data_IF_657320775095
#
_entry.id   IF_657320775095
#
_cell.length_a   1.000
_cell.length_b   1.000
_cell.length_c   1.000
_cell.angle_alpha   90.00
_cell.angle_beta   90.00
_cell.angle_gamma   90.00
#
_symmetry.space_group_name_H-M   'P 1'
#
loop_
_entity.id
_entity.type
_entity.pdbx_description
1 polymer ?
#
# COMPACT_ATOMS: atom_id res chain seq x y z
N UNK A 1 10.44 -37.01 -19.92
CA UNK A 1 8.79 -36.83 -20.18
C UNK A 1 9.82 -35.25 -20.63
N UNK A 2 9.42 -35.62 -21.77
CA UNK A 2 9.63 -33.79 -22.74
C UNK A 2 8.10 -33.38 -23.02
N UNK A 3 7.89 -32.47 -22.47
CA UNK A 3 6.44 -31.96 -22.50
C UNK A 3 6.62 -31.17 -23.61
N UNK A 4 5.94 -31.73 -25.30
CA UNK A 4 6.27 -30.66 -26.31
C UNK A 4 5.23 -29.44 -26.18
N UNK A 5 4.00 -29.49 -25.46
CA UNK A 5 3.21 -28.38 -24.84
C UNK A 5 3.59 -27.23 -23.72
N UNK A 6 5.09 -27.28 -23.65
CA UNK A 6 5.12 -26.72 -22.19
C UNK A 6 5.52 -25.12 -22.85
N UNK A 7 5.55 -24.64 -21.40
CA UNK A 7 6.08 -22.98 -21.56
C UNK A 7 7.70 -22.89 -22.45
N UNK A 8 7.85 -23.89 -22.77
CA UNK A 8 9.36 -23.85 -24.23
C UNK A 8 8.70 -23.64 -25.21
N UNK A 9 7.48 -24.37 -25.69
CA UNK A 9 6.72 -23.98 -27.09
C UNK A 9 6.34 -23.19 -27.31
N UNK A 10 5.66 -22.30 -26.20
CA UNK A 10 5.19 -21.22 -26.28
C UNK A 10 6.58 -19.98 -26.21
N UNK A 11 7.73 -20.28 -25.95
CA UNK A 11 9.12 -19.40 -25.89
C UNK A 11 9.32 -19.72 -27.77
N UNK A 12 9.14 -20.73 -28.24
CA UNK A 12 9.37 -21.00 -29.60
C UNK A 12 8.19 -20.69 -30.39
N UNK A 13 7.13 -19.93 -29.85
CA UNK A 13 6.23 -19.43 -31.10
C UNK A 13 6.00 -17.97 -31.55
N UNK A 14 7.39 -17.46 -31.21
CA UNK A 14 7.54 -16.20 -32.26
C UNK A 14 7.91 -15.05 -30.79
N UNK A 15 7.98 -13.73 -31.39
CA UNK A 15 7.94 -12.42 -30.65
C UNK A 15 6.92 -12.30 -29.32
N UNK A 16 5.76 -12.28 -30.16
CA UNK A 16 4.50 -11.56 -29.09
C UNK A 16 4.43 -12.67 -28.30
N UNK A 17 4.58 -13.88 -28.55
CA UNK A 17 3.86 -15.06 -27.00
C UNK A 17 4.96 -14.69 -26.05
N UNK A 18 6.23 -14.70 -26.28
CA UNK A 18 6.94 -14.20 -24.97
C UNK A 18 7.39 -12.57 -24.86
N UNK A 19 6.77 -12.14 -25.82
CA UNK A 19 6.67 -10.61 -25.24
C UNK A 19 5.47 -10.94 -24.10
N UNK A 20 4.36 -11.12 -24.42
CA UNK A 20 2.90 -11.34 -23.42
C UNK A 20 3.69 -11.96 -22.54
N UNK A 21 4.65 -13.00 -22.05
CA UNK A 21 5.03 -13.85 -21.11
C UNK A 21 5.51 -13.28 -20.37
N UNK A 22 6.85 -12.43 -20.64
CA UNK A 22 7.73 -11.72 -20.03
C UNK A 22 6.90 -10.67 -19.01
N UNK A 23 5.78 -9.76 -20.11
CA UNK A 23 5.22 -8.89 -18.98
C UNK A 23 4.12 -9.33 -18.13
N UNK A 24 3.97 -10.14 -18.29
CA UNK A 24 2.85 -11.18 -17.03
C UNK A 24 4.00 -11.85 -16.19
N UNK A 25 4.97 -12.29 -16.15
CA UNK A 25 6.05 -12.82 -15.34
C UNK A 25 6.74 -11.54 -14.64
N UNK A 26 6.46 -10.17 -15.02
CA UNK A 26 7.09 -9.08 -14.36
C UNK A 26 5.93 -8.46 -13.50
N UNK A 27 4.79 -8.31 -13.60
CA UNK A 27 3.76 -8.32 -13.32
C UNK A 27 2.82 -9.24 -12.40
N UNK A 28 3.95 -10.12 -12.11
CA UNK A 28 3.62 -11.26 -10.83
C UNK A 28 4.60 -11.15 -10.11
N UNK A 29 6.03 -10.92 -10.48
CA UNK A 29 6.69 -10.55 -9.74
C UNK A 29 6.47 -9.30 -8.40
N UNK A 30 6.00 -8.50 -9.65
CA UNK A 30 5.60 -7.15 -9.10
C UNK A 30 4.68 -7.09 -7.72
N UNK A 31 3.49 -7.84 -8.02
CA UNK A 31 2.43 -8.27 -7.07
C UNK A 31 2.79 -8.59 -6.05
N UNK A 32 3.60 -9.51 -5.67
CA UNK A 32 4.27 -10.50 -4.61
C UNK A 32 5.13 -9.33 -3.91
N UNK A 33 6.18 -8.99 -4.27
CA UNK A 33 6.77 -7.80 -3.71
C UNK A 33 5.92 -6.61 -3.27
N UNK A 34 4.76 -6.20 -3.88
CA UNK A 34 3.95 -5.40 -3.24
C UNK A 34 3.45 -5.64 -2.05
N UNK A 35 2.80 -7.06 -2.16
CA UNK A 35 2.09 -7.71 -1.30
C UNK A 35 2.88 -7.91 -0.47
N UNK A 36 3.71 -8.26 0.13
CA UNK A 36 4.83 -8.56 1.00
C UNK A 36 5.41 -7.62 1.51
N UNK A 37 5.68 -6.32 1.28
CA UNK A 37 6.64 -5.28 1.96
C UNK A 37 5.42 -4.09 2.52
N UNK A 38 3.89 -4.05 1.96
CA UNK A 38 2.98 -3.64 2.71
C UNK A 38 2.40 -4.49 3.42
N UNK A 39 2.73 -5.77 3.81
CA UNK A 39 2.53 -6.67 4.97
C UNK A 39 3.07 -6.39 5.90
N UNK A 40 4.43 -6.05 5.76
CA UNK A 40 5.44 -5.91 6.47
C UNK A 40 5.18 -3.95 7.14
N UNK A 41 4.99 -3.31 6.64
CA UNK A 41 4.86 -2.35 6.84
C UNK A 41 3.66 -1.87 8.06
N UNK A 42 2.82 -2.83 7.04
CA UNK A 42 1.06 -2.62 8.20
C UNK A 42 1.20 -3.52 9.18
N UNK A 43 1.93 -4.49 9.39
CA UNK A 43 2.28 -5.45 10.72
C UNK A 43 3.10 -3.90 11.79
N UNK A 44 3.97 -3.56 11.31
CA UNK A 44 4.86 -2.61 11.85
C UNK A 44 3.81 -1.21 12.36
N UNK A 45 3.12 -0.77 11.47
CA UNK A 45 1.89 -0.02 12.04
C UNK A 45 0.73 -0.07 13.01
N UNK A 46 0.58 -1.59 13.29
CA UNK A 46 -0.42 -1.89 14.00
C UNK A 46 0.53 -2.15 15.30
N UNK A 47 2.34 -2.62 15.21
CA UNK A 47 2.66 -2.89 16.48
C UNK A 47 3.21 -1.42 16.99
N UNK A 48 3.38 -0.32 16.35
CA UNK A 48 3.32 0.68 17.11
C UNK A 48 1.74 1.80 17.31
N UNK A 49 0.85 1.33 16.54
CA UNK A 49 -0.11 1.55 17.48
C UNK A 49 -0.49 1.48 18.68
N UNK A 50 -0.22 -0.36 19.43
CA UNK A 50 -0.28 -0.85 20.35
C UNK A 50 0.77 -0.21 21.59
N UNK A 51 2.16 -0.03 21.02
CA UNK A 51 3.49 0.71 21.60
C UNK A 51 2.95 2.41 21.67
N UNK A 52 2.19 3.18 21.06
CA UNK A 52 1.54 4.39 21.73
C UNK A 52 0.42 3.90 22.38
N UNK A 53 -0.30 3.28 22.66
CA UNK A 53 -1.11 3.12 23.28
C UNK A 53 -0.51 2.90 24.88
N UNK A 54 0.49 1.88 24.81
CA UNK A 54 1.01 1.50 26.10
C UNK A 54 1.74 2.73 26.98
N UNK A 55 2.63 3.42 25.58
CA UNK A 55 4.15 4.18 25.92
C UNK A 55 3.32 5.57 26.25
N UNK A 56 3.20 5.81 25.19
CA UNK A 56 2.58 7.39 24.63
C UNK A 56 1.73 8.35 25.83
N UNK A 57 0.62 7.79 26.04
CA UNK A 57 -0.09 8.43 27.17
C UNK A 57 0.40 8.15 28.63
N UNK A 58 1.31 7.73 29.00
CA UNK A 58 1.96 7.62 30.09
C UNK A 58 2.84 9.05 30.36
N UNK A 59 3.57 9.40 29.34
CA UNK A 59 4.42 10.38 29.50
C UNK A 59 4.09 11.43 29.73
N UNK A 60 4.56 12.78 30.50
CA UNK A 60 4.56 13.76 31.30
C UNK A 60 3.83 14.97 30.17
N UNK A 61 4.28 15.05 28.97
CA UNK A 61 3.86 15.41 27.55
C UNK A 61 3.68 14.81 26.40
N UNK A 62 3.00 15.74 25.31
CA UNK A 62 2.62 15.18 24.04
C UNK A 62 4.45 15.09 23.71
N UNK A 63 5.25 16.00 23.67
CA UNK A 63 7.18 15.71 23.56
C UNK A 63 7.54 14.47 23.96
N UNK A 64 7.46 14.27 25.37
CA UNK A 64 8.04 13.33 26.08
C UNK A 64 7.45 12.10 25.46
N UNK A 65 6.15 12.00 25.49
CA UNK A 65 5.28 10.86 24.86
C UNK A 65 6.18 10.83 23.05
N UNK A 66 5.95 11.20 22.32
CA UNK A 66 6.61 11.42 20.92
C UNK A 66 8.06 10.43 21.07
N UNK A 67 8.78 11.02 21.75
CA UNK A 67 10.67 10.74 21.79
C UNK A 67 10.41 9.27 22.60
N UNK A 68 9.36 8.85 23.12
CA UNK A 68 9.10 7.18 23.52
C UNK A 68 9.24 6.23 22.40
N UNK A 69 8.57 6.57 20.63
CA UNK A 69 8.02 5.96 19.55
C UNK A 69 9.23 6.08 19.06
N UNK A 70 8.90 5.28 18.09
CA UNK A 70 9.98 4.75 17.32
C UNK A 70 10.14 6.13 15.88
N UNK A 71 11.48 6.15 15.67
CA UNK A 71 11.69 6.76 14.41
C UNK A 71 10.96 6.57 12.91
N UNK A 72 10.33 7.49 12.48
CA UNK A 72 9.37 7.38 11.46
C UNK A 72 8.09 6.24 12.06
N UNK A 73 7.42 6.61 12.80
CA UNK A 73 6.21 6.23 13.07
C UNK A 73 5.29 6.42 12.59
N UNK A 74 4.16 6.66 11.94
CA UNK A 74 3.32 7.70 11.92
C UNK A 74 2.20 8.20 13.12
N UNK A 75 2.80 7.52 14.52
CA UNK A 75 1.80 7.99 15.61
C UNK A 75 2.81 9.39 16.48
N UNK A 76 4.44 8.63 15.81
CA UNK A 76 5.27 9.82 16.33
C UNK A 76 5.05 11.07 15.34
N UNK A 77 5.04 10.94 14.10
CA UNK A 77 4.91 12.01 12.96
C UNK A 77 3.80 12.66 13.59
N UNK A 78 2.44 12.34 13.45
CA UNK A 78 1.26 12.73 14.15
C UNK A 78 1.58 14.36 15.05
N UNK A 79 2.10 13.20 16.49
CA UNK A 79 2.44 13.98 17.84
C UNK A 79 3.34 14.64 17.50
N UNK A 80 4.65 15.14 17.10
CA UNK A 80 5.33 16.02 16.23
C UNK A 80 4.94 17.14 15.71
N UNK A 81 3.65 16.55 14.89
CA UNK A 81 3.17 17.64 13.61
C UNK A 81 2.16 18.21 14.87
N UNK A 82 1.91 18.05 15.35
CA UNK A 82 0.64 18.83 17.11
C UNK A 82 1.54 19.98 17.23
N UNK A 83 2.49 19.47 17.51
CA UNK A 83 3.01 20.20 18.73
C UNK A 83 3.99 21.18 18.30
N UNK A 84 4.74 21.00 16.52
CA UNK A 84 4.79 22.06 15.66
C UNK A 84 3.94 22.91 15.48
N UNK A 85 2.72 22.83 14.88
CA UNK A 85 1.70 23.69 15.13
C UNK A 85 1.49 24.27 16.05
N UNK A 86 1.06 23.98 17.53
CA UNK A 86 0.76 25.01 18.78
C UNK A 86 2.33 25.63 18.63
N UNK A 87 3.41 25.36 18.58
CA UNK A 87 4.98 26.30 18.73
C UNK A 87 4.86 27.27 17.80
N UNK A 88 4.17 27.16 16.40
CA UNK A 88 4.66 28.14 15.43
C UNK A 88 3.71 28.31 14.46
N UNK A 89 2.49 29.49 15.14
CA UNK A 89 1.32 29.81 15.40
C UNK A 89 1.60 31.36 15.64
N UNK A 90 2.82 32.29 15.36
CA UNK A 90 3.22 33.32 15.63
C UNK A 90 3.57 34.17 14.54
N UNK A 91 2.38 33.70 13.04
CA UNK A 91 2.67 34.59 11.60
C UNK A 91 1.56 35.09 11.16
N UNK A 92 1.43 36.47 11.27
CA UNK A 92 0.44 37.56 10.78
C UNK A 92 -0.91 37.45 10.18
N UNK A 93 -0.64 35.75 8.87
CA UNK A 93 -1.74 35.19 8.39
C UNK A 93 -2.16 34.02 9.56
N UNK A 94 -1.72 33.21 10.18
CA UNK A 94 -1.75 32.69 11.21
C UNK A 94 -2.81 33.24 12.54
N UNK A 95 -2.04 34.26 12.87
CA UNK A 95 -3.10 34.65 13.75
C UNK A 95 -4.68 35.05 13.52
N UNK A 96 -4.97 35.08 12.43
CA UNK A 96 -6.11 35.24 12.09
C UNK A 96 -7.58 33.97 12.41
N UNK A 97 -6.36 32.97 12.07
CA UNK A 97 -6.38 31.36 12.63
C UNK A 97 -6.81 30.91 13.63
N UNK A 98 -7.96 30.77 14.58
CA UNK A 98 -8.14 30.23 15.77
C UNK A 98 -7.15 29.16 15.59
N UNK A 99 -6.39 28.89 16.99
CA UNK A 99 -5.59 28.26 17.51
C UNK A 99 -5.97 26.19 17.60
N UNK A 100 -6.86 26.41 17.66
CA UNK A 100 -7.09 25.06 17.57
C UNK A 100 -7.67 24.32 16.59
N UNK A 101 -8.46 25.56 15.37
CA UNK A 101 -8.13 25.02 14.15
C UNK A 101 -7.42 24.41 13.15
N UNK A 102 -6.23 25.48 13.73
CA UNK A 102 -5.07 25.66 12.99
C UNK A 102 -4.23 24.00 13.42
N UNK A 103 -4.30 23.66 14.87
CA UNK A 103 -3.83 22.37 15.18
C UNK A 103 -4.17 21.49 14.32
N UNK A 104 -5.93 21.07 14.55
CA UNK A 104 -6.87 20.07 13.85
C UNK A 104 -6.07 20.19 12.34
N UNK A 105 -6.19 21.41 11.80
CA UNK A 105 -5.61 21.32 10.16
C UNK A 105 -4.19 20.63 10.15
N UNK A 106 -3.51 20.95 10.84
CA UNK A 106 -1.93 20.33 11.10
C UNK A 106 -2.37 18.74 11.27
N UNK A 107 -2.44 18.53 12.22
CA UNK A 107 -3.07 16.81 12.41
C UNK A 107 -3.66 15.94 11.35
N UNK A 108 -4.54 16.51 10.86
CA UNK A 108 -5.47 16.30 9.75
C UNK A 108 -4.78 15.83 8.72
N UNK A 109 -3.54 17.13 7.94
CA UNK A 109 -2.43 16.75 7.08
C UNK A 109 -1.48 15.78 7.26
N UNK A 110 -1.57 15.79 8.65
CA UNK A 110 -0.45 15.05 9.18
C UNK A 110 -1.02 13.52 8.48
N UNK A 111 -2.45 13.51 8.79
CA UNK A 111 -3.05 11.69 8.80
C UNK A 111 -3.07 11.75 7.59
N UNK A 112 -3.30 12.63 6.56
CA UNK A 112 -3.40 12.27 5.20
C UNK A 112 -2.45 12.12 4.47
N UNK A 113 -1.01 12.29 4.91
CA UNK A 113 0.47 11.93 4.60
C UNK A 113 0.40 10.54 4.64
N UNK A 114 -0.02 10.14 5.69
CA UNK A 114 0.13 8.64 6.36
C UNK A 114 -0.96 8.04 5.75
N UNK A 115 -2.11 8.44 5.08
CA UNK A 115 -3.33 7.57 4.49
C UNK A 115 -2.46 7.41 2.99
N UNK A 116 -1.92 8.23 2.23
CA UNK A 116 -1.47 8.52 1.25
C UNK A 116 0.29 7.76 1.27
N UNK A 117 0.63 7.34 2.08
CA UNK A 117 2.20 6.72 1.58
C UNK A 117 1.49 4.55 2.05
N UNK A 118 0.58 4.63 2.59
CA UNK A 118 -0.62 3.49 3.00
C UNK A 118 -0.95 3.00 1.22
N UNK A 119 -1.60 4.30 1.00
CA UNK A 119 -1.98 3.66 -0.35
C UNK A 119 -0.83 3.39 -1.59
N UNK A 120 0.18 3.85 -1.85
CA UNK A 120 1.62 3.52 -2.65
C UNK A 120 1.36 1.69 -3.03
N UNK A 121 1.67 1.79 -4.21
CA UNK A 121 1.50 0.26 -4.81
C UNK A 121 0.40 -0.39 -4.93
N UNK A 122 -0.72 0.15 -4.37
CA UNK A 122 -1.97 -0.37 -4.31
C UNK A 122 -2.65 -0.23 -5.72
N UNK A 123 -2.46 0.87 -6.66
CA UNK A 123 -2.73 1.05 -7.62
C UNK A 123 -2.21 0.21 -9.23
N UNK A 124 -0.58 0.03 -8.81
CA UNK A 124 -0.07 -1.44 -9.11
C UNK A 124 -1.01 -2.32 -9.41
N UNK A 125 -1.63 -3.16 -8.26
CA UNK A 125 -2.27 -4.29 -7.88
C UNK A 125 -3.34 -4.37 -8.26
N UNK A 126 -4.24 -2.69 -8.44
CA UNK A 126 -5.41 -2.59 -9.13
C UNK A 126 -5.58 -2.70 -10.42
N UNK A 127 -4.33 -2.39 -11.29
CA UNK A 127 -3.72 -2.36 -12.90
C UNK A 127 -3.62 -3.79 -13.08
N UNK A 128 -2.63 -5.05 -12.29
CA UNK A 128 -2.57 -6.05 -12.93
C UNK A 128 -3.86 -6.47 -12.42
N UNK A 129 -4.34 -6.90 -11.46
CA UNK A 129 -5.93 -7.69 -11.31
C UNK A 129 -6.54 -7.13 -12.65
N UNK A 130 -6.48 -5.82 -13.45
CA UNK A 130 -7.96 -5.67 -13.91
C UNK A 130 -7.24 -5.93 -15.65
N UNK A 131 -5.57 -5.96 -16.04
CA UNK A 131 -5.26 -6.30 -17.25
C UNK A 131 -5.01 -6.92 -17.87
N UNK A 132 -3.94 -7.88 -16.63
CA UNK A 132 -3.39 -9.30 -16.55
C UNK A 132 -4.32 -10.35 -17.25
N UNK A 133 -5.63 -10.61 -17.14
CA UNK A 133 -6.22 -11.79 -17.70
C UNK A 133 -6.25 -10.91 -19.46
N UNK A 134 -6.51 -9.48 -19.86
CA UNK A 134 -6.99 -9.20 -20.88
C UNK A 134 -5.60 -9.48 -21.73
N UNK A 135 -4.76 -9.49 -21.05
CA UNK A 135 -2.89 -9.53 -21.55
C UNK A 135 -2.62 -10.98 -21.84
N UNK A 136 -3.28 -11.80 -20.73
CA UNK A 136 -3.54 -13.21 -21.45
C UNK A 136 -4.21 -13.77 -22.14
N UNK A 137 -5.23 -13.32 -22.34
CA UNK A 137 -6.55 -13.18 -23.93
C UNK A 137 -5.84 -12.87 -25.01
N UNK A 138 -4.99 -11.95 -24.98
CA UNK A 138 -4.45 -11.38 -26.21
C UNK A 138 -3.57 -12.16 -26.79
N UNK A 139 -2.51 -13.18 -25.86
CA UNK A 139 -1.32 -14.14 -26.02
C UNK A 139 -2.04 -14.96 -26.53
N UNK A 140 -2.96 -15.25 -26.52
CA UNK A 140 -3.89 -16.40 -26.83
C UNK A 140 -4.68 -16.39 -28.14
N UNK A 141 -5.33 -15.14 -28.55
CA UNK A 141 -5.72 -14.56 -29.78
C UNK A 141 -4.90 -14.94 -31.15
N UNK A 142 -3.70 -14.32 -30.48
CA UNK A 142 -2.57 -14.24 -31.09
C UNK A 142 -1.73 -15.38 -31.84
N UNK A 143 -1.58 -16.31 -30.51
CA UNK A 143 -1.12 -18.10 -31.17
C UNK A 143 -2.08 -18.53 -31.96
N UNK A 144 -3.24 -18.25 -32.08
CA UNK A 144 -4.56 -19.16 -32.49
C UNK A 144 -4.37 -18.42 -34.81
N UNK A 145 -4.50 -16.98 -34.20
CA UNK A 145 -3.82 -16.37 -35.37
C UNK A 145 -2.86 -16.86 -36.51
N UNK A 146 -1.65 -17.16 -35.49
CA UNK A 146 -0.39 -17.38 -36.25
C UNK A 146 -0.62 -18.65 -36.65
N UNK A 147 -1.40 -19.59 -35.40
CA UNK A 147 -1.71 -21.48 -36.20
C UNK A 147 -2.38 -21.22 -37.47
N UNK A 148 -3.81 -20.73 -37.13
CA UNK A 148 -4.70 -20.52 -38.70
C UNK A 148 -3.98 -20.23 -39.85
N UNK A 149 -3.21 -19.14 -39.98
CA UNK A 149 -2.27 -18.47 -40.67
C UNK A 149 -1.54 -19.71 -41.26
N UNK A 150 -0.77 -20.08 -40.63
CA UNK A 150 0.30 -21.22 -41.40
C UNK A 150 -0.84 -22.57 -41.73
N UNK A 151 -1.95 -23.22 -41.20
CA UNK A 151 -2.54 -23.82 -42.13
C UNK A 151 -3.10 -23.41 -43.16
N UNK A 152 -3.18 -22.12 -42.79
CA UNK A 152 -3.68 -21.31 -44.49
C UNK A 152 -2.99 -21.67 -45.56
N UNK A 153 -2.03 -21.58 -45.08
CA UNK A 153 -0.48 -21.25 -46.14
C UNK A 153 0.04 -22.31 -46.43
N UNK A 154 -0.03 -23.64 -45.68
CA UNK A 154 0.18 -25.00 -45.91
C UNK A 154 -0.62 -25.53 -46.70
N UNK A 155 -1.99 -25.43 -46.69
CA UNK A 155 -3.31 -26.24 -46.88
C UNK A 155 -3.62 -27.54 -46.55
N UNK A 156 -3.20 -27.56 -45.42
CA UNK A 156 -3.08 -28.91 -44.23
C UNK A 156 -3.51 -28.72 -43.50
N UNK A 157 -4.94 -28.83 -43.33
CA UNK A 157 -5.94 -28.86 -41.44
C UNK A 157 -6.11 -29.89 -40.85
N UNK A 158 -4.79 -30.95 -40.86
CA UNK A 158 -5.14 -31.97 -39.83
C UNK A 158 -5.13 -31.78 -38.50
N UNK A 159 -6.07 -32.12 -37.64
CA UNK A 159 -5.81 -31.74 -36.49
C UNK A 159 -4.25 -31.80 -35.56
N UNK A 160 -4.02 -32.59 -35.91
CA UNK A 160 -2.53 -32.52 -35.55
C UNK A 160 -1.33 -31.75 -35.54
N UNK A 161 -1.89 -30.49 -36.63
CA UNK A 161 -1.01 -28.93 -36.85
C UNK A 161 -1.99 -28.42 -36.02
N UNK A 162 -2.72 -28.38 -35.81
CA UNK A 162 -3.95 -27.67 -34.99
C UNK A 162 -3.88 -27.59 -33.41
N UNK A 163 -3.69 -28.43 -33.08
CA UNK A 163 -4.29 -28.92 -31.60
C UNK A 163 -2.91 -28.50 -30.80
N UNK A 164 -1.52 -28.71 -31.19
CA UNK A 164 -0.20 -28.16 -30.07
C UNK A 164 -0.50 -26.40 -30.01
N UNK A 165 -0.59 -25.77 -31.66
CA UNK A 165 -0.64 -24.56 -31.02
C UNK A 165 -1.51 -23.88 -30.68
N UNK A 166 -3.11 -24.41 -30.84
CA UNK A 166 -4.04 -23.84 -30.09
C UNK A 166 -3.97 -24.09 -28.55
N UNK A 167 -3.45 -25.21 -27.91
CA UNK A 167 -3.25 -25.69 -26.91
C UNK A 167 -2.14 -24.78 -25.94
N UNK A 168 -0.92 -24.29 -26.70
CA UNK A 168 -0.30 -23.75 -26.43
C UNK A 168 -0.75 -22.12 -26.13
N UNK A 169 -1.68 -21.84 -27.08
CA UNK A 169 -2.45 -20.26 -27.00
C UNK A 169 -2.99 -20.10 -25.64
N UNK A 170 -3.74 -21.71 -25.28
CA UNK A 170 -4.66 -21.42 -24.29
C UNK A 170 -3.76 -21.44 -22.48
N UNK A 171 -2.68 -21.52 -22.67
CA UNK A 171 -1.96 -21.80 -21.58
C UNK A 171 -1.60 -19.94 -21.60
N UNK A 172 -1.70 -19.08 -21.72
CA UNK A 172 -1.70 -17.69 -22.08
C UNK A 172 -2.85 -16.88 -21.33
N UNK A 173 -4.01 -17.54 -21.43
CA UNK A 173 -5.25 -16.97 -20.55
C UNK A 173 -5.17 -17.73 -19.32
N UNK A 174 -4.66 -19.24 -19.29
CA UNK A 174 -4.78 -19.12 -17.79
C UNK A 174 -3.16 -19.24 -16.59
N UNK A 175 -2.17 -18.58 -17.65
CA UNK A 175 -1.19 -17.62 -16.95
C UNK A 175 -1.83 -16.30 -16.65
N UNK A 176 -2.57 -15.38 -17.80
CA UNK A 176 -3.31 -14.14 -17.23
C UNK A 176 -4.11 -14.35 -15.66
N UNK A 177 -4.98 -15.11 -15.72
CA UNK A 177 -5.81 -15.44 -14.47
C UNK A 177 -5.04 -15.64 -13.14
N UNK A 178 -3.81 -16.72 -13.44
CA UNK A 178 -2.89 -17.13 -12.57
C UNK A 178 -2.08 -15.70 -11.91
N UNK A 179 -2.00 -14.75 -12.64
CA UNK A 179 -1.06 -13.48 -12.52
C UNK A 179 -2.80 -12.16 -11.84
N UNK A 180 -3.71 -12.36 -12.29
CA UNK A 180 -4.55 -11.91 -12.15
C UNK A 180 -4.88 -11.65 -10.54
N UNK A 181 -5.53 -13.41 -10.45
CA UNK A 181 -6.26 -13.10 -8.82
C UNK A 181 -5.56 -13.06 -8.12
N UNK A 182 -4.00 -13.65 -7.37
CA UNK A 182 -3.26 -12.76 -6.35
C UNK A 182 -2.70 -11.40 -6.29
N UNK A 183 -3.26 -10.54 -7.32
CA UNK A 183 -3.26 -8.93 -7.67
C UNK A 183 -4.77 -8.58 -7.26
N UNK A 184 -5.80 -8.79 -7.32
CA UNK A 184 -7.26 -8.32 -6.87
C UNK A 184 -7.18 -9.18 -5.48
N UNK A 185 -6.66 -10.19 -4.99
CA UNK A 185 -7.17 -10.78 -3.76
C UNK A 185 -6.13 -9.90 -2.83
N UNK A 186 -5.02 -9.54 -3.07
CA UNK A 186 -3.79 -9.10 -2.77
C UNK A 186 -4.69 -7.59 -2.24
N UNK A 187 -4.65 -6.67 -3.04
CA UNK A 187 -5.06 -5.38 -3.11
C UNK A 187 -6.36 -5.27 -2.21
N UNK A 188 -7.30 -6.64 -2.46
CA UNK A 188 -8.36 -6.21 -1.50
C UNK A 188 -8.07 -6.02 -0.05
N UNK A 189 -7.49 -7.25 0.52
CA UNK A 189 -7.10 -7.53 1.32
C UNK A 189 -6.08 -6.12 2.54
N UNK A 190 -5.05 -5.89 1.60
CA UNK A 190 -4.61 -4.53 1.97
C UNK A 190 -5.43 -3.50 2.14
N UNK A 191 -6.20 -3.17 0.99
CA UNK A 191 -7.58 -2.02 1.28
C UNK A 191 -7.97 -2.13 2.79
N UNK A 192 -8.07 -3.33 3.27
CA UNK A 192 -9.49 -3.64 4.40
C UNK A 192 -8.12 -3.80 5.25
N UNK A 193 -7.09 -4.07 5.47
CA UNK A 193 -5.91 -3.26 6.19
C UNK A 193 -6.05 -1.98 6.67
N UNK A 194 -5.15 -1.44 5.54
CA UNK A 194 -4.87 0.06 5.29
C UNK A 194 -6.70 0.94 6.23
N UNK A 195 -7.92 0.44 5.99
CA UNK A 195 -8.60 0.74 6.84
C UNK A 195 -8.56 0.86 8.42
N UNK A 196 -8.19 -0.39 8.89
CA UNK A 196 -8.26 -0.21 9.86
C UNK A 196 -6.73 0.63 10.99
N UNK A 197 -6.04 0.16 10.43
CA UNK A 197 -4.43 1.14 10.34
C UNK A 197 -4.87 2.62 10.71
N UNK A 198 -5.76 3.08 9.39
CA UNK A 198 -6.50 4.06 9.64
C UNK A 198 -7.11 5.15 10.89
N UNK A 199 -8.04 3.93 10.81
CA UNK A 199 -8.95 3.84 12.23
C UNK A 199 -7.71 4.02 13.68
N UNK A 200 -6.90 3.61 13.70
CA UNK A 200 -5.96 3.77 15.27
C UNK A 200 -5.21 4.94 14.90
N UNK A 201 -5.03 5.10 14.08
CA UNK A 201 -4.67 6.74 13.17
C UNK A 201 -5.22 7.52 13.61
N UNK A 202 -6.52 7.87 12.94
CA UNK A 202 -7.91 8.80 13.36
C UNK A 202 -7.80 8.81 14.72
N UNK A 203 -8.00 8.15 15.41
CA UNK A 203 -8.37 7.86 17.12
C UNK A 203 -7.02 8.87 17.72
N UNK A 204 -5.91 8.16 17.43
CA UNK A 204 -4.99 8.89 18.19
C UNK A 204 -4.36 9.95 17.89
N UNK A 205 -5.00 10.93 16.95
CA UNK A 205 -4.99 12.00 16.02
C UNK A 205 -6.15 12.88 16.94
N UNK A 206 -6.93 12.73 17.22
CA UNK A 206 -8.39 12.96 17.81
C UNK A 206 -7.45 13.28 19.27
N UNK A 207 -7.75 12.08 20.22
CA UNK A 207 -6.45 12.04 21.55
C UNK A 207 -5.66 13.20 21.71
N UNK A 208 -4.51 13.11 20.63
CA UNK A 208 -3.30 14.21 20.49
C UNK A 208 -4.07 15.93 20.38
N UNK A 209 -4.82 15.38 19.39
CA UNK A 209 -5.79 17.29 19.33
C UNK A 209 -6.24 17.43 20.79
N UNK A 210 -7.42 17.05 21.12
CA UNK A 210 -7.75 16.77 22.13
C UNK A 210 -7.11 17.92 23.21
N UNK A 211 -5.72 17.20 23.75
CA UNK A 211 -5.00 17.44 24.87
C UNK A 211 -3.92 18.62 24.03
N UNK A 212 -3.44 18.76 23.03
CA UNK A 212 -2.99 19.88 22.63
C UNK A 212 -3.95 21.50 22.83
N UNK A 213 -5.44 21.23 22.33
CA UNK A 213 -6.09 22.39 22.67
C UNK A 213 -6.77 22.44 24.04
N UNK A 214 -6.42 21.03 24.75
CA UNK A 214 -7.08 21.49 26.17
C UNK A 214 -6.13 21.86 26.90
N UNK A 215 -4.94 22.01 26.98
CA UNK A 215 -3.67 22.01 27.79
C UNK A 215 -3.54 21.28 28.53
N UNK A 216 -4.22 20.35 29.09
CA UNK A 216 -4.51 19.51 30.19
C UNK A 216 -3.05 18.68 30.61
N UNK A 217 -2.10 17.99 29.48
CA UNK A 217 -0.86 17.91 29.85
C UNK A 217 0.07 19.22 30.17
N UNK A 218 -0.20 20.07 29.82
CA UNK A 218 0.93 21.15 30.11
C UNK A 218 0.92 21.83 31.29
N UNK A 219 -0.45 21.80 31.94
CA UNK A 219 -0.75 21.97 33.06
C UNK A 219 -0.24 21.20 34.03
N UNK A 220 0.21 19.73 33.93
CA UNK A 220 0.59 19.20 34.61
C UNK A 220 2.12 19.22 35.19
N UNK A 221 2.66 19.75 34.23
CA UNK A 221 4.31 20.55 34.30
C UNK A 221 4.03 21.16 35.13
N UNK A 222 3.41 23.04 34.71
CA UNK A 222 3.06 23.92 36.05
C UNK A 222 2.73 23.38 37.38
N UNK A 223 1.74 22.89 37.57
CA UNK A 223 1.43 22.25 38.62
C UNK A 223 2.72 21.22 39.64
N UNK A 224 3.16 20.67 38.87
CA UNK A 224 4.48 19.84 39.32
C UNK A 224 5.66 21.06 39.71
N UNK A 225 6.15 21.81 39.05
CA UNK A 225 6.78 22.77 39.49
C UNK A 225 6.53 23.80 40.35
N UNK A 226 5.45 24.01 40.75
CA UNK A 226 5.05 24.94 41.22
C UNK A 226 5.02 24.14 42.95
N UNK A 227 4.62 22.82 42.88
CA UNK A 227 4.73 21.65 44.14
C UNK A 227 5.92 22.01 44.61
N UNK A 228 7.16 21.80 44.02
CA UNK A 228 8.64 21.44 44.48
C UNK A 228 8.88 22.85 44.68
N UNK A 229 8.93 24.39 44.01
CA UNK A 229 8.66 25.31 44.73
C UNK A 229 8.68 25.79 46.65
N UNK A 230 7.33 24.84 46.42
CA UNK A 230 6.52 25.12 47.81
C UNK A 230 7.48 24.55 49.20
N UNK A 231 8.53 23.33 48.76
CA UNK A 231 8.76 22.39 49.50
C UNK A 231 10.41 22.49 50.02
N UNK A 232 10.94 23.78 49.23
CA UNK A 232 12.22 24.36 49.45
C UNK A 232 11.92 25.80 50.30
#
# INVERSE_FOLDING_TARGET
>A
MHNPFGLQAVWDGGFVPRATLIIMVIMSIGTWYIIITKLIDQMKIFKQAKEAAAKFWKAPSIAAGSATLEEGSPFRFIAESGTKATAHHDGALLEQIDLSTWVTMSIQRASDKVQSRLQDGLSFLATVGSTAPFIGLFGTVWGIYNALTAIGMTGNASIDKVAGPVGEALIMTAFGLLVAVPAVLGYNWLVRRNKTAMEDIRSFSADVHSVLVSGVMSTSEAGRAAGAKKIG
#
